data_IF_672466502358
#
_entry.id   IF_672466502358
#
_cell.length_a   1.000
_cell.length_b   1.000
_cell.length_c   1.000
_cell.angle_alpha   90.00
_cell.angle_beta   90.00
_cell.angle_gamma   90.00
#
_symmetry.space_group_name_H-M   'P 1'
#
loop_
_entity.id
_entity.type
_entity.pdbx_description
1 polymer ?
#
# COMPACT_ATOMS: atom_id res chain seq x y z
N UNK A 1 -11.14 26.14 -6.00
CA UNK A 1 -11.22 25.56 -7.24
C UNK A 1 -9.99 24.59 -7.66
N UNK A 2 -10.40 23.90 -8.34
CA UNK A 2 -9.14 22.48 -8.92
C UNK A 2 -8.75 23.45 -9.93
N UNK A 3 -7.20 23.30 -10.28
CA UNK A 3 -6.80 24.06 -11.29
C UNK A 3 -6.29 22.89 -12.01
N UNK A 4 -6.55 21.39 -11.86
CA UNK A 4 -6.67 20.32 -12.49
C UNK A 4 -7.45 20.28 -13.47
N UNK A 5 -7.42 20.09 -14.74
CA UNK A 5 -8.16 19.54 -15.68
C UNK A 5 -9.13 18.48 -15.64
N UNK A 6 -8.23 17.30 -14.50
CA UNK A 6 -8.31 15.86 -14.84
C UNK A 6 -9.60 15.33 -13.77
N UNK A 7 -10.40 14.12 -14.01
CA UNK A 7 -10.80 13.62 -12.61
C UNK A 7 -9.95 13.23 -11.71
N UNK A 8 -9.80 12.99 -10.68
CA UNK A 8 -9.53 12.63 -9.63
C UNK A 8 -10.08 11.94 -9.06
N UNK A 9 -9.95 10.43 -8.19
CA UNK A 9 -9.65 9.10 -7.16
C UNK A 9 -10.82 10.18 -6.22
N UNK A 10 -11.55 9.80 -5.50
CA UNK A 10 -12.30 10.71 -4.33
C UNK A 10 -11.63 10.63 -3.56
N UNK A 11 -11.37 12.11 -3.15
CA UNK A 11 -10.82 12.79 -1.87
C UNK A 11 -12.02 12.33 -1.00
N UNK A 12 -11.23 11.34 -0.09
CA UNK A 12 -11.93 11.27 1.30
C UNK A 12 -11.09 11.28 2.55
N UNK A 13 -11.58 11.76 3.74
CA UNK A 13 -11.25 11.88 5.19
C UNK A 13 -11.53 11.08 6.35
N UNK A 14 -10.59 11.05 7.18
CA UNK A 14 -11.50 10.23 8.56
C UNK A 14 -11.74 8.82 8.18
N UNK A 15 -12.66 8.23 9.46
CA UNK A 15 -12.43 6.99 9.67
C UNK A 15 -14.28 6.36 8.78
N UNK A 16 -14.86 7.68 8.08
CA UNK A 16 -16.13 7.14 7.58
C UNK A 16 -15.83 6.48 5.81
N UNK A 17 -14.22 6.46 5.49
CA UNK A 17 -14.17 5.80 4.48
C UNK A 17 -14.43 3.90 4.41
N UNK A 18 -14.34 3.58 5.99
CA UNK A 18 -14.50 2.54 6.14
C UNK A 18 -15.87 1.78 5.84
N UNK A 19 -17.10 2.94 5.89
CA UNK A 19 -18.32 2.43 6.29
C UNK A 19 -18.89 2.06 4.40
N UNK A 20 -17.61 2.41 3.54
CA UNK A 20 -18.22 2.35 2.12
C UNK A 20 -17.61 0.41 2.51
N UNK A 21 -16.90 -0.32 2.81
CA UNK A 21 -16.80 -1.80 2.76
C UNK A 21 -17.92 -2.42 3.61
N UNK A 22 -18.91 -1.93 3.72
CA UNK A 22 -19.95 -2.52 4.82
C UNK A 22 -20.30 -3.27 3.79
N UNK A 23 -21.02 -2.56 2.78
CA UNK A 23 -21.68 -3.47 1.41
C UNK A 23 -21.46 -4.61 1.30
N UNK A 24 -19.79 -4.77 1.07
CA UNK A 24 -19.21 -6.37 1.04
C UNK A 24 -19.01 -7.52 1.65
N UNK A 25 -19.35 -7.17 3.02
CA UNK A 25 -19.05 -7.19 4.37
C UNK A 25 -19.91 -8.75 4.68
N UNK A 26 -21.09 -9.03 4.06
CA UNK A 26 -21.58 -10.34 4.07
C UNK A 26 -21.17 -11.44 2.88
N UNK A 27 -21.23 -10.63 1.95
CA UNK A 27 -20.47 -11.56 0.72
C UNK A 27 -19.29 -11.90 0.48
N UNK A 28 -18.52 -11.25 1.33
CA UNK A 28 -17.08 -11.67 1.77
C UNK A 28 -16.91 -12.30 2.75
N UNK A 29 -17.62 -12.35 3.36
CA UNK A 29 -17.78 -13.18 4.52
C UNK A 29 -18.20 -14.73 3.89
N UNK A 30 -19.07 -14.86 3.32
CA UNK A 30 -19.65 -16.20 2.99
C UNK A 30 -18.53 -16.84 1.96
N UNK A 31 -18.09 -16.11 1.35
CA UNK A 31 -16.67 -16.74 0.28
C UNK A 31 -15.44 -17.19 1.26
N UNK A 32 -15.23 -16.33 2.45
CA UNK A 32 -14.05 -16.72 3.05
C UNK A 32 -14.40 -17.88 4.09
N UNK A 33 -15.35 -18.43 4.43
CA UNK A 33 -16.53 -19.02 5.38
C UNK A 33 -16.02 -20.47 4.12
N UNK A 34 -16.77 -20.35 2.88
CA UNK A 34 -16.80 -21.15 1.94
C UNK A 34 -15.14 -21.88 1.23
N UNK A 35 -14.38 -20.84 1.59
CA UNK A 35 -12.87 -21.25 1.03
C UNK A 35 -12.42 -21.84 2.53
N UNK A 36 -12.04 -21.62 3.87
CA UNK A 36 -12.35 -22.48 4.38
C UNK A 36 -12.42 -23.50 4.46
N UNK A 37 -13.59 -24.03 4.28
CA UNK A 37 -13.92 -25.19 4.09
C UNK A 37 -14.01 -26.12 3.01
N UNK A 38 -12.77 -25.86 1.97
CA UNK A 38 -12.05 -25.89 0.67
C UNK A 38 -12.53 -25.87 -0.27
N UNK A 39 -13.90 -24.74 -0.69
CA UNK A 39 -14.10 -24.48 -1.75
C UNK A 39 -12.81 -23.67 -2.59
N UNK A 40 -13.20 -24.19 -3.78
CA UNK A 40 -12.09 -22.59 -4.81
C UNK A 40 -13.00 -21.92 -5.68
N UNK A 41 -12.99 -20.58 -5.04
CA UNK A 41 -13.43 -19.47 -5.93
C UNK A 41 -13.34 -19.76 -7.43
N UNK A 42 -14.36 -19.26 -7.99
CA UNK A 42 -14.29 -19.75 -9.85
C UNK A 42 -15.32 -18.51 -10.48
N UNK A 43 -15.84 -18.93 -11.62
CA UNK A 43 -17.10 -17.95 -12.47
C UNK A 43 -18.33 -17.52 -11.63
N UNK A 44 -18.64 -17.86 -10.82
CA UNK A 44 -19.37 -17.59 -9.50
C UNK A 44 -19.14 -16.78 -8.72
N UNK A 45 -18.19 -15.91 -8.33
CA UNK A 45 -17.39 -15.37 -7.49
C UNK A 45 -17.01 -14.12 -8.12
N UNK A 46 -16.79 -14.17 -9.64
CA UNK A 46 -16.25 -13.11 -10.59
C UNK A 46 -16.94 -11.47 -10.35
N UNK A 47 -18.15 -11.47 -10.22
CA UNK A 47 -19.10 -10.66 -9.75
C UNK A 47 -18.58 -9.86 -8.32
N UNK A 48 -18.55 -10.68 -7.67
CA UNK A 48 -17.78 -10.30 -6.09
C UNK A 48 -16.31 -9.70 -6.03
N UNK A 49 -15.44 -10.41 -7.26
CA UNK A 49 -14.55 -9.80 -7.21
C UNK A 49 -14.29 -8.35 -7.97
N UNK A 50 -14.74 -8.42 -9.35
CA UNK A 50 -14.95 -7.07 -9.88
C UNK A 50 -15.63 -5.80 -9.09
N UNK A 51 -16.31 -6.24 -8.16
CA UNK A 51 -17.09 -5.24 -7.52
C UNK A 51 -16.23 -5.06 -6.29
N UNK A 52 -15.54 -5.42 -5.82
CA UNK A 52 -14.24 -5.16 -4.59
C UNK A 52 -13.21 -4.74 -5.45
N UNK A 53 -12.93 -4.57 -6.80
CA UNK A 53 -11.60 -4.25 -7.48
C UNK A 53 -11.74 -3.11 -8.19
N UNK A 54 -13.51 -2.57 -8.46
CA UNK A 54 -14.68 -1.20 -8.32
C UNK A 54 -14.06 -0.36 -7.53
N UNK A 55 -14.11 -0.87 -6.22
CA UNK A 55 -14.57 0.08 -4.46
C UNK A 55 -12.63 0.59 -4.61
N UNK A 56 -11.68 -0.40 -5.00
CA UNK A 56 -10.33 -0.08 -4.65
C UNK A 56 -10.11 0.63 -5.71
N UNK A 57 -10.27 0.66 -7.17
CA UNK A 57 -9.96 1.40 -8.39
C UNK A 57 -10.77 2.63 -8.62
N UNK A 58 -12.21 2.35 -8.46
CA UNK A 58 -12.62 3.89 -8.38
C UNK A 58 -13.35 4.73 -7.66
N UNK A 59 -13.36 4.00 -6.36
CA UNK A 59 -13.67 4.41 -5.24
C UNK A 59 -12.99 4.85 -4.35
N UNK A 60 -13.08 4.39 -2.85
CA UNK A 60 -12.06 4.69 -2.02
C UNK A 60 -10.35 4.07 -1.79
N UNK A 61 -10.51 3.23 -2.52
CA UNK A 61 -8.85 2.50 -2.50
C UNK A 61 -8.24 1.67 -1.23
N UNK A 62 -9.98 1.68 -0.90
CA UNK A 62 -9.53 0.79 1.00
C UNK A 62 -10.73 -0.06 1.19
N UNK A 63 -10.54 -1.19 1.50
CA UNK A 63 -11.43 -2.19 1.79
C UNK A 63 -11.13 -2.46 3.12
N UNK A 64 -11.78 -3.02 4.46
CA UNK A 64 -11.75 -3.50 5.39
C UNK A 64 -12.96 -4.70 5.85
N UNK A 65 -12.76 -5.63 6.35
CA UNK A 65 -13.35 -6.94 6.24
C UNK A 65 -12.68 -7.41 7.82
N UNK A 66 -13.65 -7.28 8.81
CA UNK A 66 -13.78 -7.94 10.56
C UNK A 66 -14.35 -9.31 10.29
N UNK A 67 -13.86 -10.29 10.01
CA UNK A 67 -13.85 -11.69 9.42
C UNK A 67 -13.81 -12.42 10.66
N UNK A 68 -15.60 -13.17 11.15
CA UNK A 68 -15.59 -14.39 11.80
C UNK A 68 -14.81 -15.33 11.51
N UNK A 69 -15.01 -15.95 10.05
CA UNK A 69 -14.22 -16.86 9.81
C UNK A 69 -12.84 -17.18 10.40
N UNK A 70 -11.77 -15.89 9.71
CA UNK A 70 -10.23 -15.69 9.96
C UNK A 70 -10.21 -15.50 11.52
N UNK A 71 -10.74 -15.36 12.51
CA UNK A 71 -10.61 -14.81 13.92
C UNK A 71 -10.50 -16.06 14.23
N UNK A 72 -11.80 -17.29 14.49
CA UNK A 72 -11.40 -18.78 14.99
C UNK A 72 -10.48 -19.59 13.99
N UNK A 73 -9.74 -19.27 12.81
CA UNK A 73 -8.39 -20.26 12.45
C UNK A 73 -7.42 -20.06 13.35
N UNK A 74 -6.95 -21.85 13.35
CA UNK A 74 -5.33 -21.58 14.11
C UNK A 74 -4.32 -20.87 12.71
N UNK A 75 -3.30 -21.13 13.18
CA UNK A 75 -1.74 -20.76 12.14
C UNK A 75 -1.78 -20.75 10.87
N UNK A 76 -1.65 -22.54 10.61
CA UNK A 76 -1.63 -22.76 9.57
C UNK A 76 -2.74 -23.25 8.64
N UNK A 77 -4.18 -23.24 9.03
CA UNK A 77 -5.32 -23.02 8.45
C UNK A 77 -5.63 -21.36 7.95
N UNK A 78 -4.86 -20.46 8.66
CA UNK A 78 -5.61 -19.16 8.61
C UNK A 78 -4.33 -18.49 7.40
N UNK A 79 -3.06 -19.09 7.76
CA UNK A 79 -1.84 -18.86 6.62
C UNK A 79 -2.56 -19.29 5.15
N UNK A 80 -3.08 -20.72 4.78
CA UNK A 80 -3.70 -21.11 4.08
C UNK A 80 -4.77 -20.37 3.32
N UNK A 81 -5.86 -19.67 4.38
CA UNK A 81 -6.85 -19.72 3.86
C UNK A 81 -6.64 -17.92 3.20
N UNK A 82 -6.20 -17.37 3.87
CA UNK A 82 -5.15 -15.84 3.40
C UNK A 82 -4.38 -15.78 2.20
N UNK A 83 -3.66 -16.95 1.53
CA UNK A 83 -2.69 -17.30 0.19
C UNK A 83 -3.69 -17.59 -0.24
N UNK A 84 -4.81 -18.41 -0.39
CA UNK A 84 -6.14 -19.08 -1.46
C UNK A 84 -6.84 -17.70 -1.80
N UNK A 85 -6.92 -16.89 -0.67
CA UNK A 85 -7.81 -15.73 -1.06
C UNK A 85 -6.85 -14.23 -1.76
N UNK A 86 -5.48 -14.62 -1.83
CA UNK A 86 -4.68 -13.55 -2.32
C UNK A 86 -4.63 -13.64 -3.95
N UNK A 87 -4.37 -15.02 -3.97
CA UNK A 87 -4.20 -15.88 -5.25
C UNK A 87 -6.05 -15.49 -5.75
N UNK A 88 -7.43 -16.17 -5.37
CA UNK A 88 -8.38 -15.56 -5.93
C UNK A 88 -7.93 -13.99 -6.54
N UNK A 89 -7.94 -13.28 -5.83
CA UNK A 89 -7.83 -11.72 -5.59
C UNK A 89 -6.80 -11.22 -6.81
N UNK A 90 -5.91 -11.20 -6.77
CA UNK A 90 -4.84 -11.20 -7.99
C UNK A 90 -4.16 -11.69 -8.61
N UNK A 91 -3.01 -11.30 -8.78
CA UNK A 91 -1.40 -12.51 -9.36
C UNK A 91 -0.30 -11.80 -7.94
N UNK A 92 -0.22 -12.77 -6.93
CA UNK A 92 0.69 -12.51 -5.52
C UNK A 92 2.34 -11.95 -6.74
N UNK A 93 2.56 -10.83 -6.09
CA UNK A 93 3.79 -10.20 -6.53
C UNK A 93 5.09 -10.15 -5.97
N UNK A 94 6.19 -10.79 -6.02
CA UNK A 94 7.57 -10.52 -5.19
C UNK A 94 7.57 -9.51 -4.31
N UNK A 95 7.97 -9.83 -3.13
CA UNK A 95 8.26 -8.32 -2.47
C UNK A 95 9.63 -8.24 -1.57
N UNK A 96 10.75 -9.25 -2.37
CA UNK A 96 11.90 -9.18 -2.74
C UNK A 96 12.47 -10.08 -3.42
N UNK A 97 13.78 -9.93 -3.44
CA UNK A 97 14.90 -10.56 -4.58
C UNK A 97 14.87 -11.98 -4.33
N UNK A 98 14.30 -12.55 -3.40
CA UNK A 98 14.61 -14.21 -2.77
C UNK A 98 12.92 -14.75 -3.45
N UNK A 99 12.24 -13.61 -4.24
CA UNK A 99 10.46 -13.81 -4.75
C UNK A 99 9.60 -14.45 -3.61
N UNK A 100 9.81 -14.24 -2.20
CA UNK A 100 8.89 -14.45 -1.68
C UNK A 100 7.90 -13.43 -1.96
N UNK A 101 6.38 -13.96 -1.69
CA UNK A 101 5.16 -13.07 -1.91
C UNK A 101 4.39 -13.17 -0.51
N UNK A 102 4.33 -13.38 0.36
CA UNK A 102 3.94 -13.71 1.51
C UNK A 102 4.77 -13.38 2.63
N UNK A 103 4.54 -12.26 3.55
CA UNK A 103 5.55 -11.58 4.30
C UNK A 103 4.59 -11.82 5.84
N UNK A 104 5.36 -12.28 6.74
CA UNK A 104 4.88 -11.46 7.98
C UNK A 104 5.00 -10.48 8.63
N UNK A 105 4.61 -9.31 8.83
CA UNK A 105 5.08 -8.08 9.76
C UNK A 105 4.55 -8.17 10.49
N UNK A 106 5.48 -8.35 11.50
CA UNK A 106 6.18 -8.40 13.36
C UNK A 106 7.61 -7.80 13.58
N UNK A 107 7.58 -7.66 15.06
CA UNK A 107 9.04 -7.07 15.25
C UNK A 107 9.47 -8.66 14.90
N UNK A 108 11.15 -8.13 14.35
CA UNK A 108 12.01 -9.45 14.09
C UNK A 108 13.23 -8.90 15.33
N UNK A 109 13.10 -7.80 16.07
CA UNK A 109 14.27 -7.88 16.90
C UNK A 109 15.46 -6.46 16.69
N UNK A 110 15.02 -5.99 15.24
CA UNK A 110 16.04 -5.53 13.99
C UNK A 110 15.82 -3.55 14.47
N UNK A 111 16.54 -3.40 15.15
CA UNK A 111 17.01 -1.76 15.17
C UNK A 111 17.46 -1.16 14.08
N UNK A 112 16.88 -0.32 13.52
CA UNK A 112 17.06 0.96 12.42
C UNK A 112 18.40 1.24 13.15
N UNK A 113 19.43 1.59 12.19
CA UNK A 113 21.09 2.36 11.88
C UNK A 113 21.01 2.86 10.81
N UNK A 114 21.87 4.14 11.19
CA UNK A 114 21.36 5.21 10.25
C UNK A 114 22.32 5.07 9.07
N UNK A 115 23.26 4.52 9.10
CA UNK A 115 24.36 3.69 7.74
C UNK A 115 23.79 2.37 6.77
N UNK A 116 22.77 2.24 7.08
CA UNK A 116 21.73 1.14 6.71
C UNK A 116 20.23 1.15 6.80
N UNK A 117 19.54 1.88 7.00
CA UNK A 117 18.03 2.43 6.91
C UNK A 117 17.31 1.03 6.77
N UNK A 118 16.63 0.42 7.92
CA UNK A 118 16.37 -0.78 7.33
C UNK A 118 14.79 -0.45 6.96
N UNK A 119 13.98 -2.21 6.32
CA UNK A 119 12.79 -1.81 6.11
C UNK A 119 12.00 -1.60 7.39
N UNK A 120 11.21 -0.66 7.62
CA UNK A 120 10.51 -0.63 9.04
C UNK A 120 8.89 -1.29 9.20
N UNK A 121 9.11 -2.72 8.44
CA UNK A 121 8.28 -3.31 8.93
C UNK A 121 8.57 -4.77 9.43
N UNK A 122 9.75 -4.84 9.73
CA UNK A 122 10.57 -5.43 10.60
C UNK A 122 11.08 -4.90 11.77
N UNK A 123 11.02 -3.63 12.26
CA UNK A 123 10.66 -3.14 13.64
C UNK A 123 9.82 -2.89 14.41
N UNK A 124 9.92 -2.58 15.92
CA UNK A 124 8.62 -1.83 16.26
C UNK A 124 8.22 -0.50 16.38
N UNK A 125 9.22 0.57 15.24
CA UNK A 125 9.27 1.69 15.24
C UNK A 125 8.11 1.99 14.10
N UNK A 126 7.99 3.77 14.39
CA UNK A 126 7.11 4.31 13.24
C UNK A 126 7.65 3.95 12.05
N UNK A 127 6.29 3.21 11.12
CA UNK A 127 6.44 3.54 9.50
C UNK A 127 5.89 4.31 8.85
N UNK A 128 6.37 5.68 8.81
CA UNK A 128 5.67 6.57 8.24
C UNK A 128 5.14 6.40 6.40
N UNK A 129 4.17 7.23 6.18
CA UNK A 129 3.10 7.19 5.27
C UNK A 129 3.83 6.80 4.13
N UNK A 130 4.02 5.85 2.89
CA UNK A 130 4.21 5.14 2.07
C UNK A 130 3.14 4.46 1.09
N UNK A 131 3.78 4.23 -0.10
CA UNK A 131 2.97 3.62 -1.14
C UNK A 131 3.77 2.46 -1.39
N UNK A 132 3.03 0.97 -1.15
CA UNK A 132 4.37 0.04 -1.77
C UNK A 132 4.45 -0.47 -3.10
N UNK A 133 5.17 -1.29 -3.82
CA UNK A 133 5.37 -1.20 -5.40
C UNK A 133 4.38 -2.23 -5.98
N UNK A 134 3.45 -2.07 -5.75
CA UNK A 134 2.76 -3.41 -6.19
C UNK A 134 1.12 -2.58 -6.36
N UNK A 135 0.34 -3.13 -6.93
CA UNK A 135 -1.11 -2.53 -7.40
C UNK A 135 -1.94 -2.60 -6.11
N UNK A 136 -1.71 -3.12 -5.45
CA UNK A 136 -2.75 -3.53 -4.69
C UNK A 136 -1.78 -4.07 -3.08
N UNK A 137 -2.40 -3.58 -1.83
CA UNK A 137 -1.43 -4.28 -0.32
C UNK A 137 -2.97 -5.07 0.23
N UNK A 138 -2.64 -6.52 0.47
CA UNK A 138 -3.32 -7.16 1.36
C UNK A 138 -2.77 -7.53 2.79
N UNK A 139 -3.78 -7.25 3.89
CA UNK A 139 -3.03 -7.29 5.02
C UNK A 139 -4.24 -8.33 5.80
N UNK A 140 -3.65 -9.13 6.18
CA UNK A 140 -4.64 -9.88 7.28
C UNK A 140 -4.00 -10.05 8.65
N UNK A 141 -4.78 -9.55 10.03
CA UNK A 141 -3.79 -9.36 10.84
C UNK A 141 -4.10 -11.02 12.15
N UNK A 142 -3.32 -12.00 12.26
CA UNK A 142 -2.96 -13.13 12.80
C UNK A 142 -3.24 -12.72 14.19
N UNK A 143 -2.25 -11.66 14.78
CA UNK A 143 -2.38 -11.40 16.25
C UNK A 143 -1.85 -10.01 16.04
N UNK A 144 -2.80 -9.11 17.43
CA UNK A 144 -2.22 -7.92 17.41
C UNK A 144 -1.47 -7.33 17.96
N UNK A 145 -0.60 -5.90 18.34
CA UNK A 145 0.49 -5.83 19.29
C UNK A 145 -0.70 -5.57 21.04
N UNK A 146 -0.09 -5.55 22.12
CA UNK A 146 -0.31 -5.17 23.26
C UNK A 146 -0.96 -3.48 23.25
N UNK A 147 0.26 -3.04 22.17
CA UNK A 147 -0.31 -1.10 22.57
C UNK A 147 0.22 -0.62 21.44
N UNK A 148 -0.51 0.29 21.20
CA UNK A 148 0.02 0.94 19.82
C UNK A 148 -0.23 -0.09 18.78
N UNK A 149 0.41 0.29 17.46
CA UNK A 149 0.37 -0.33 16.26
C UNK A 149 -0.94 0.06 15.22
N UNK A 150 -1.51 1.44 15.70
CA UNK A 150 -2.29 2.11 14.53
C UNK A 150 -2.05 1.75 13.63
N UNK A 151 -2.78 1.85 12.30
CA UNK A 151 -2.80 1.25 11.15
C UNK A 151 -3.62 2.59 10.74
N UNK A 152 -2.99 3.68 9.65
CA UNK A 152 -2.78 5.09 9.61
C UNK A 152 -2.87 4.57 7.88
N UNK A 153 -4.45 5.07 7.32
CA UNK A 153 -4.59 5.86 5.71
C UNK A 153 -4.88 6.79 5.38
N UNK A 154 -4.23 7.28 4.27
CA UNK A 154 -4.31 8.38 3.86
C UNK A 154 -4.66 8.67 2.43
N UNK A 155 -6.06 9.57 1.80
CA UNK A 155 -6.31 10.11 0.40
C UNK A 155 -5.28 10.00 -0.44
N UNK A 156 -4.69 9.88 -1.56
CA UNK A 156 -3.62 10.69 -2.10
C UNK A 156 -4.78 11.66 -2.82
N UNK A 157 -5.69 11.74 -3.36
CA UNK A 157 -6.61 12.82 -3.99
C UNK A 157 -7.31 13.60 -2.76
N UNK A 158 -7.06 13.70 -1.69
CA UNK A 158 -6.78 14.75 -0.60
C UNK A 158 -5.71 14.96 -0.23
N UNK A 159 -4.54 14.29 -0.54
CA UNK A 159 -3.12 15.10 -0.31
C UNK A 159 -3.03 15.82 -1.71
N UNK A 160 -2.97 15.63 -2.82
CA UNK A 160 -2.94 16.47 -3.98
C UNK A 160 -4.01 17.53 -4.07
N UNK A 161 -5.00 17.81 -3.77
CA UNK A 161 -6.10 18.87 -3.16
C UNK A 161 -5.78 19.86 -2.45
N UNK A 162 -5.06 19.07 -0.54
CA UNK A 162 -4.46 20.31 -0.17
C UNK A 162 -3.14 20.62 -0.63
N UNK A 163 -2.59 20.40 -1.53
CA UNK A 163 -0.73 20.64 -2.34
C UNK A 163 -1.70 21.51 -2.84
N UNK A 164 -2.38 21.36 -3.99
CA UNK A 164 -2.93 22.73 -4.53
C UNK A 164 -3.55 24.03 -3.97
N UNK A 165 -3.80 23.38 -2.99
CA UNK A 165 -4.77 24.64 -2.28
C UNK A 165 -3.84 25.41 -1.47
N UNK A 166 -2.84 24.95 -0.86
CA UNK A 166 -1.20 25.76 -0.36
C UNK A 166 -0.52 25.86 -1.14
N UNK A 167 -0.15 25.47 -1.86
CA UNK A 167 1.20 26.16 -2.73
C UNK A 167 0.69 25.15 -4.29
N UNK A 168 -0.14 25.86 -5.06
CA UNK A 168 -0.16 25.44 -6.97
C UNK A 168 0.99 25.14 -7.40
N UNK A 169 2.58 25.82 -6.65
CA UNK A 169 3.65 25.39 -7.65
C UNK A 169 3.95 23.75 -7.10
N UNK A 170 3.55 23.55 -6.43
CA UNK A 170 4.11 22.03 -6.08
C UNK A 170 3.38 20.99 -7.09
N UNK A 171 2.20 21.28 -7.31
CA UNK A 171 2.00 20.14 -8.30
C UNK A 171 2.86 20.09 -9.55
N UNK A 172 3.47 21.49 -10.46
CA UNK A 172 4.16 21.40 -11.28
C UNK A 172 5.08 20.70 -10.65
N UNK A 173 6.15 20.31 -9.58
CA UNK A 173 7.02 19.69 -9.30
C UNK A 173 6.71 18.49 -8.63
N UNK A 174 5.81 18.28 -8.11
CA UNK A 174 5.95 16.29 -8.00
C UNK A 174 5.54 15.80 -9.63
N UNK A 175 5.04 16.32 -10.38
CA UNK A 175 4.98 15.83 -11.95
C UNK A 175 6.61 15.64 -12.67
N UNK A 176 7.48 16.35 -12.16
CA UNK A 176 9.08 16.27 -12.48
C UNK A 176 9.83 15.36 -11.71
N UNK A 177 10.44 14.85 -12.68
CA UNK A 177 11.48 13.59 -12.54
C UNK A 177 12.07 14.09 -11.14
N UNK A 178 11.77 13.44 -10.05
CA UNK A 178 12.04 13.30 -8.69
C UNK A 178 13.59 12.34 -7.98
N UNK A 179 14.35 12.01 -7.41
CA UNK A 179 15.62 11.02 -7.37
C UNK A 179 14.96 10.28 -6.22
N UNK A 180 15.05 9.09 -6.48
CA UNK A 180 14.25 8.05 -5.80
C UNK A 180 15.43 6.96 -6.05
N UNK A 181 15.71 6.36 -4.72
CA UNK A 181 16.73 5.32 -4.70
C UNK A 181 15.65 3.50 -4.49
N UNK A 182 16.34 3.21 -5.44
CA UNK A 182 15.93 1.72 -5.17
C UNK A 182 16.27 0.62 -4.46
N UNK A 183 17.09 0.94 -3.53
CA UNK A 183 17.50 0.27 -2.51
C UNK A 183 18.32 -0.81 -2.60
N UNK A 184 18.90 -1.24 -3.89
CA UNK A 184 19.50 -2.39 -4.16
C UNK A 184 18.38 -3.00 -4.80
N UNK A 185 17.52 -3.09 -5.09
CA UNK A 185 16.00 -3.88 -5.98
C UNK A 185 15.46 -3.95 -7.00
N UNK A 186 16.85 -3.50 -7.90
CA UNK A 186 16.33 -3.26 -9.37
C UNK A 186 17.66 -3.14 -10.14
N UNK A 187 17.48 -3.14 -11.39
CA UNK A 187 18.47 -3.01 -12.43
C UNK A 187 19.74 -1.77 -12.12
N UNK A 188 19.08 -0.46 -11.74
CA UNK A 188 19.96 0.82 -11.45
C UNK A 188 20.07 0.69 -9.72
N UNK A 189 20.74 1.58 -9.28
CA UNK A 189 21.08 1.62 -7.94
C UNK A 189 20.00 3.09 -7.62
N UNK A 190 19.22 3.86 -8.00
CA UNK A 190 18.11 4.93 -7.82
C UNK A 190 17.65 4.96 -9.85
N UNK A 191 16.80 5.74 -9.53
CA UNK A 191 15.96 6.22 -10.72
C UNK A 191 15.13 7.81 -10.76
N UNK A 192 15.09 8.41 -11.76
CA UNK A 192 14.05 9.59 -11.65
C UNK A 192 12.53 9.30 -11.48
N UNK A 193 11.59 9.41 -11.08
CA UNK A 193 10.29 9.45 -11.01
C UNK A 193 9.31 10.64 -10.68
N UNK A 194 8.46 11.25 -11.19
CA UNK A 194 7.51 11.91 -10.55
C UNK A 194 6.51 11.26 -9.14
N UNK A 195 6.31 11.98 -8.29
CA UNK A 195 5.59 11.73 -7.27
C UNK A 195 3.82 11.99 -7.87
N UNK A 196 3.50 12.34 -8.45
CA UNK A 196 2.14 12.92 -8.93
C UNK A 196 1.93 12.26 -10.37
N UNK A 197 1.21 11.79 -11.04
CA UNK A 197 0.97 11.74 -12.52
C UNK A 197 -0.59 11.63 -12.59
N UNK A 198 -1.08 12.56 -13.36
CA UNK A 198 -2.59 12.96 -13.34
C UNK A 198 -2.57 13.22 -14.76
N UNK A 199 -3.12 12.69 -15.92
CA UNK A 199 -3.99 12.85 -17.18
C UNK A 199 -5.64 12.79 -17.30
N UNK A 200 -6.04 12.27 -17.94
CA UNK A 200 -7.32 12.52 -18.07
C UNK A 200 -7.56 10.87 -18.02
N UNK A 201 -6.66 10.21 -18.11
CA UNK A 201 -6.73 8.23 -17.91
C UNK A 201 -6.58 8.29 -16.80
N UNK A 202 -5.35 8.99 -16.07
CA UNK A 202 -4.80 8.03 -14.96
C UNK A 202 -4.49 9.22 -13.65
N UNK A 203 -4.62 8.44 -12.41
CA UNK A 203 -4.37 9.59 -11.35
C UNK A 203 -3.43 8.03 -10.21
N UNK A 204 -1.90 8.81 -10.36
CA UNK A 204 -1.75 8.52 -9.41
C UNK A 204 -0.54 9.22 -8.39
N UNK A 205 -0.54 8.78 -7.18
CA UNK A 205 0.35 9.66 -6.08
C UNK A 205 1.04 8.20 -5.29
N UNK A 206 2.64 8.53 -5.64
CA UNK A 206 3.40 7.46 -5.30
C UNK A 206 4.22 8.21 -4.49
N UNK A 207 4.63 8.13 -3.15
CA UNK A 207 5.08 8.78 -1.98
C UNK A 207 5.85 7.88 -1.11
N UNK A 208 7.30 8.06 -1.03
CA UNK A 208 7.94 6.68 -0.43
C UNK A 208 9.36 7.79 0.43
N UNK A 209 9.21 8.93 1.43
CA UNK A 209 9.78 9.82 2.07
C UNK A 209 11.30 9.24 1.94
N UNK A 210 11.38 7.89 2.37
CA UNK A 210 12.58 7.62 3.24
C UNK A 210 13.26 6.90 2.04
N UNK A 211 12.75 6.66 0.40
CA UNK A 211 14.04 6.06 -0.79
C UNK A 211 14.06 7.54 -1.45
N UNK A 212 13.03 9.13 -0.90
CA UNK A 212 13.58 10.40 -2.09
C UNK A 212 15.11 10.80 -1.17
N UNK A 213 14.97 10.70 0.41
CA UNK A 213 16.18 10.93 1.47
C UNK A 213 17.39 10.26 0.98
N UNK A 214 17.35 8.53 0.48
CA UNK A 214 17.94 8.08 1.06
C UNK A 214 19.45 7.81 -0.64
N UNK A 215 18.79 8.50 -1.67
CA UNK A 215 19.78 8.98 -3.13
C UNK A 215 20.87 9.76 -2.30
N UNK A 216 21.54 9.91 -1.25
CA UNK A 216 22.75 10.53 -0.86
C UNK A 216 23.46 9.34 -0.49
N UNK A 217 23.11 8.34 -0.68
CA UNK A 217 23.70 6.91 -1.27
C UNK A 217 24.27 7.12 -2.57
N UNK A 218 24.23 7.48 -3.36
CA UNK A 218 24.36 7.58 -4.74
C UNK A 218 25.28 8.96 -4.91
N UNK A 219 25.35 9.18 -4.22
CA UNK A 219 26.20 11.12 -4.50
C UNK A 219 25.24 12.04 -4.55
N UNK A 220 23.83 11.95 -4.60
CA UNK A 220 22.73 12.62 -5.35
C UNK A 220 22.86 14.11 -3.92
N UNK A 221 22.40 15.19 -4.25
CA UNK A 221 21.76 15.94 -3.43
C UNK A 221 21.02 16.57 -4.11
N UNK A 222 19.47 16.39 -3.15
CA UNK A 222 18.39 17.33 -3.63
C UNK A 222 18.40 18.86 -3.56
N UNK A 223 17.49 19.73 -4.75
CA UNK A 223 17.60 21.31 -4.64
C UNK A 223 16.74 21.08 -3.32
N UNK A 224 17.09 22.23 -3.04
CA UNK A 224 16.59 22.81 -2.02
C UNK A 224 14.90 23.03 -2.06
N UNK A 225 14.32 23.28 -3.49
CA UNK A 225 12.70 23.65 -3.63
C UNK A 225 12.45 22.21 -3.82
N UNK A 226 12.84 20.80 -4.01
CA UNK A 226 12.55 19.54 -3.85
C UNK A 226 12.45 19.28 -2.31
N UNK A 227 13.68 19.83 -1.54
CA UNK A 227 13.57 19.66 0.06
C UNK A 227 12.66 20.22 0.67
N UNK A 228 11.99 20.89 0.08
CA UNK A 228 11.07 21.95 0.58
C UNK A 228 9.73 22.00 0.54
N UNK A 229 9.72 21.44 -1.03
CA UNK A 229 8.25 20.89 -1.06
C UNK A 229 7.86 19.24 -0.82
N UNK A 230 9.01 18.51 -0.35
CA UNK A 230 8.67 17.22 0.17
C UNK A 230 8.31 17.35 1.49
N UNK A 231 9.14 18.39 2.64
CA UNK A 231 8.38 18.86 3.86
C UNK A 231 7.03 19.21 3.94
N UNK A 232 6.48 20.21 3.10
CA UNK A 232 5.75 20.69 2.44
C UNK A 232 4.40 20.17 2.50
N UNK A 233 4.56 18.57 1.45
CA UNK A 233 4.18 17.21 1.55
C UNK A 233 3.48 16.65 2.67
N UNK A 234 4.80 16.25 3.76
CA UNK A 234 4.45 15.76 4.99
C UNK A 234 3.67 16.04 5.97
N UNK A 235 3.92 17.42 6.01
CA UNK A 235 2.86 18.79 6.85
C UNK A 235 0.87 17.69 6.39
N UNK A 236 1.43 17.92 4.92
CA UNK A 236 -0.32 17.60 4.25
C UNK A 236 -0.49 15.99 4.57
N UNK A 237 0.37 15.25 4.40
CA UNK A 237 0.29 13.94 4.52
C UNK A 237 -0.36 13.49 6.20
N UNK A 238 0.34 14.06 7.17
CA UNK A 238 0.58 14.10 8.67
C UNK A 238 -0.97 15.10 9.23
N UNK A 239 -1.42 15.59 8.57
CA UNK A 239 -2.50 16.63 9.06
C UNK A 239 -3.38 16.21 9.73
N UNK A 240 -3.53 16.12 10.87
CA UNK A 240 -4.46 15.18 12.03
C UNK A 240 -6.47 15.20 11.44
N UNK A 241 -6.93 14.25 11.64
CA UNK A 241 -8.43 14.08 10.89
C UNK A 241 -8.62 14.05 9.27
N UNK A 242 -7.68 13.60 8.59
CA UNK A 242 -7.39 13.63 7.31
C UNK A 242 -7.22 12.35 7.30
N UNK A 243 -6.43 11.90 7.32
CA UNK A 243 -6.33 10.07 7.53
C UNK A 243 -7.22 9.30 8.42
N UNK A 244 -7.32 7.97 7.82
CA UNK A 244 -8.15 7.36 8.64
C UNK A 244 -7.19 6.55 9.46
N UNK A 245 -7.71 6.11 10.57
CA UNK A 245 -7.12 4.94 11.59
C UNK A 245 -7.97 3.61 12.31
N UNK A 246 -7.32 2.94 12.16
CA UNK A 246 -7.71 1.56 12.55
C UNK A 246 -6.52 0.84 12.99
N UNK A 247 -7.21 -0.32 14.19
CA UNK A 247 -6.87 -1.00 15.32
C UNK A 247 -6.82 -1.63 14.74
N UNK A 248 -5.82 -2.86 14.60
CA UNK A 248 -5.86 -4.41 14.40
C UNK A 248 -6.67 -5.45 15.04
N UNK A 249 -7.58 -5.95 14.75
CA UNK A 249 -7.69 -7.43 15.86
C UNK A 249 -7.77 -8.93 14.51
N UNK A 250 -7.54 -9.67 15.31
CA UNK A 250 -7.38 -10.95 14.85
C UNK A 250 -8.18 -11.49 13.99
N UNK A 251 -7.86 -11.88 12.57
CA UNK A 251 -9.16 -11.82 11.55
C UNK A 251 -9.52 -10.61 10.64
N UNK A 252 -9.32 -9.43 11.16
CA UNK A 252 -9.47 -8.61 10.04
C UNK A 252 -8.06 -8.74 8.88
N UNK A 253 -9.02 -7.93 7.72
CA UNK A 253 -8.63 -7.93 6.58
C UNK A 253 -8.81 -6.41 5.66
N UNK A 254 -7.30 -5.97 5.33
CA UNK A 254 -7.75 -4.38 4.99
C UNK A 254 -6.63 -4.78 3.20
N UNK A 255 -7.24 -4.13 2.80
CA UNK A 255 -6.83 -3.69 1.33
C UNK A 255 -7.13 -2.41 0.83
N UNK A 256 -5.61 -2.40 0.36
CA UNK A 256 -4.97 -0.69 -0.20
C UNK A 256 -4.77 -1.10 -1.65
N UNK A 257 -5.56 0.63 -1.90
CA UNK A 257 -4.76 0.55 -3.72
C UNK A 257 -3.90 1.51 -3.67
N UNK A 258 -2.11 1.12 -3.89
CA UNK A 258 -0.95 1.65 -3.31
C UNK A 258 -1.45 3.19 -4.42
N UNK A 259 -1.70 2.46 -5.77
CA UNK A 259 -1.67 4.19 -6.22
C UNK A 259 -2.52 5.31 -5.87
N UNK A 260 -3.65 5.15 -4.79
CA UNK A 260 -4.74 6.62 -4.43
C UNK A 260 -4.61 6.44 -2.85
N UNK A 261 -4.09 5.48 -2.10
CA UNK A 261 -3.78 5.91 -0.95
C UNK A 261 -2.25 5.45 -0.54
N UNK A 262 -2.09 6.11 0.65
CA UNK A 262 -0.63 6.08 1.40
C UNK A 262 -1.11 5.70 2.43
N UNK A 263 -0.15 4.48 2.90
CA UNK A 263 -0.32 4.22 5.00
C UNK A 263 0.60 4.25 5.86
N UNK A 264 0.60 4.43 6.74
CA UNK A 264 1.67 4.19 7.68
C UNK A 264 1.19 2.87 8.79
N UNK A 265 2.03 3.23 9.45
CA UNK A 265 1.69 1.95 10.67
C UNK A 265 2.98 3.23 12.24
N UNK A 266 1.71 3.04 13.29
CA UNK A 266 2.41 4.04 14.77
C UNK A 266 3.47 3.12 15.43
N UNK A 267 4.13 3.80 16.18
CA UNK A 267 5.09 2.71 17.27
C UNK A 267 4.33 1.99 18.09
N UNK A 268 4.86 0.59 18.30
CA UNK A 268 4.13 -0.56 18.86
C UNK A 268 4.59 -1.34 20.17
N UNK A 269 4.15 -1.73 20.77
CA UNK A 269 4.81 -2.60 22.23
C UNK A 269 4.03 -4.16 22.09
N UNK A 270 4.79 -5.27 22.03
CA UNK A 270 4.10 -6.90 22.16
C UNK A 270 4.49 -6.87 23.66
N UNK A 271 3.70 -7.92 24.01
CA UNK A 271 3.63 -8.35 25.85
C UNK A 271 3.81 -9.99 25.48
N UNK A 272 3.78 -10.54 26.90
CA UNK A 272 4.00 -12.12 26.69
C UNK A 272 2.66 -13.01 26.24
N UNK A 273 1.73 -11.94 25.41
CA UNK A 273 0.41 -12.74 25.23
C UNK A 273 0.56 -11.97 24.02
N UNK A 274 0.66 -11.18 23.39
CA UNK A 274 0.57 -9.95 22.49
C UNK A 274 1.60 -10.00 21.21
N UNK A 275 2.13 -10.84 20.21
CA UNK A 275 2.85 -10.41 19.86
C UNK A 275 2.24 -9.83 18.13
N UNK A 276 2.86 -9.02 17.61
CA UNK A 276 1.89 -8.51 16.58
C UNK A 276 2.31 -9.27 15.74
N UNK A 277 1.76 -9.84 14.64
CA UNK A 277 2.18 -10.28 13.41
C UNK A 277 0.75 -10.08 12.69
N UNK A 278 1.27 -9.60 11.39
CA UNK A 278 0.24 -9.49 10.44
C UNK A 278 0.59 -10.51 9.24
N UNK A 279 0.18 -11.08 7.63
CA UNK A 279 0.31 -11.55 7.32
C UNK A 279 -0.20 -10.18 5.57
N UNK A 280 0.77 -9.96 5.30
CA UNK A 280 1.18 -9.23 4.09
C UNK A 280 1.02 -10.07 2.65
N UNK A 281 0.22 -9.71 1.52
CA UNK A 281 0.85 -10.03 0.44
C UNK A 281 0.60 -8.87 -0.72
N UNK A 282 1.55 -8.64 -1.95
CA UNK A 282 1.80 -7.56 -2.55
C UNK A 282 0.88 -8.58 -4.12
N UNK A 283 0.05 -8.09 -4.37
CA UNK A 283 -1.12 -7.69 -5.90
C UNK A 283 -0.54 -7.17 -7.18
N UNK A 284 -0.25 -7.63 -8.39
CA UNK A 284 -0.89 -7.05 -9.24
C UNK A 284 -2.05 -7.66 -9.82
N UNK A 285 -2.97 -6.65 -10.02
CA UNK A 285 -4.57 -6.59 -10.38
C UNK A 285 -4.91 -6.76 -11.61
N UNK A 286 -5.73 -7.32 -12.68
CA UNK A 286 -6.38 -7.03 -13.94
C UNK A 286 -7.26 -6.02 -14.05
N UNK A 287 -7.59 -5.76 -13.09
CA UNK A 287 -8.49 -4.30 -13.03
C UNK A 287 -8.17 -2.82 -12.82
N UNK A 288 -6.70 -2.50 -13.23
CA UNK A 288 -6.26 -1.44 -12.66
C UNK A 288 -5.91 -0.67 -13.56
N UNK A 289 -5.79 1.01 -13.55
CA UNK A 289 -5.22 2.04 -14.55
C UNK A 289 -3.84 1.86 -15.10
N UNK A 290 -3.55 2.07 -16.31
CA UNK A 290 -2.60 2.30 -16.58
C UNK A 290 -1.61 3.06 -15.78
N UNK A 291 -0.54 3.20 -16.24
CA UNK A 291 0.41 3.89 -15.34
C UNK A 291 1.46 4.72 -16.26
N UNK A 292 2.06 5.73 -15.71
CA UNK A 292 2.91 6.86 -16.49
C UNK A 292 4.31 5.61 -16.97
N UNK A 293 4.95 6.08 -18.24
CA UNK A 293 5.93 5.52 -18.85
C UNK A 293 7.08 5.10 -18.10
N UNK A 294 7.36 6.55 -17.11
CA UNK A 294 8.41 7.08 -15.95
C UNK A 294 8.22 5.55 -15.21
N UNK A 295 7.02 5.29 -14.88
CA UNK A 295 7.12 3.86 -13.77
C UNK A 295 7.38 2.10 -14.00
N UNK A 296 7.41 2.35 -15.46
CA UNK A 296 8.55 1.14 -16.20
C UNK A 296 9.39 0.62 -15.30
N UNK A 297 10.61 1.25 -15.26
CA UNK A 297 11.45 0.89 -14.44
C UNK A 297 11.62 -0.06 -12.28
N UNK A 298 10.02 0.52 -11.93
CA UNK A 298 9.85 0.06 -10.89
C UNK A 298 8.74 -0.86 -10.90
N UNK A 299 7.73 -0.70 -12.20
CA UNK A 299 6.83 -1.87 -12.13
C UNK A 299 6.84 -2.92 -13.39
N UNK A 300 7.80 -3.03 -14.17
CA UNK A 300 8.11 -3.98 -15.38
C UNK A 300 7.03 -3.74 -16.22
N UNK A 301 5.90 -3.39 -16.69
CA UNK A 301 4.74 -3.21 -17.38
C UNK A 301 4.06 -1.60 -16.92
N UNK A 302 3.45 -1.04 -17.53
CA UNK A 302 2.67 0.22 -17.32
C UNK A 302 1.18 0.15 -17.72
N UNK A 303 1.08 -0.75 -18.45
CA UNK A 303 -0.38 -1.23 -19.13
C UNK A 303 -1.20 -1.37 -18.08
N UNK A 304 -2.53 -0.98 -18.45
CA UNK A 304 -3.93 -1.44 -17.54
C UNK A 304 -4.05 -3.34 -17.89
N UNK A 305 -3.94 -3.39 -16.37
CA UNK A 305 -4.62 -4.71 -15.85
C UNK A 305 -3.35 -6.05 -16.59
N UNK A 306 -2.53 -5.49 -16.84
CA UNK A 306 -1.02 -6.21 -17.02
C UNK A 306 -0.70 -6.56 -16.08
N UNK A 307 -0.11 -7.95 -15.58
CA UNK A 307 1.18 -8.53 -14.42
C UNK A 307 2.12 -7.20 -14.39
N UNK A 308 2.48 -6.75 -13.23
CA UNK A 308 2.91 -5.51 -12.79
C UNK A 308 3.32 -5.74 -11.17
N UNK A 309 4.69 -4.62 -11.06
CA UNK A 309 5.26 -4.26 -10.00
C UNK A 309 5.89 -5.70 -9.00
N UNK A 310 5.98 -5.74 -7.96
CA UNK A 310 6.55 -6.07 -7.09
C UNK A 310 8.57 -6.13 -7.21
N UNK A 311 9.46 -6.91 -6.78
CA UNK A 311 11.01 -6.85 -6.84
C UNK A 311 11.30 -8.23 -7.76
N UNK A 312 12.03 -7.58 -9.04
CA UNK A 312 12.13 -8.76 -9.57
C UNK A 312 13.46 -9.99 -8.79
N UNK A 313 12.67 -10.97 -8.67
CA UNK A 313 14.13 -11.89 -8.50
C UNK A 313 14.90 -12.06 -8.45
N UNK A 314 16.10 -12.65 -8.12
CA UNK A 314 17.37 -12.73 -8.67
C UNK A 314 16.41 -13.80 -9.68
N UNK A 315 17.46 -13.82 -10.82
CA UNK A 315 17.67 -14.95 -11.76
C UNK A 315 18.53 -16.18 -11.37
N UNK A 316 17.84 -17.26 -10.90
CA UNK A 316 18.40 -18.49 -10.44
C UNK A 316 19.47 -18.48 -11.29
N UNK A 317 20.95 -18.47 -11.48
CA UNK A 317 22.01 -18.49 -12.77
C UNK A 317 21.79 -19.94 -13.08
#
# INVERSE_FOLDING_TARGET
MSFSSYSRPIAWRGNTVFERSARFSQSLEVLLRAMADGYQPGKRDETLRHDLHRELELGSGVLVHDSPTLKYLQTVPFRALFSKFCFWFGMPVSINKQGHYLKEVRDHGVRDNHGMPQRGHLTNQELAFHSDRADLTVLSCWSPAARGGTFRIRSSADVVSQAEQRQPSWLSQLNKPIPHDLRDEGGQPWIALPLLSENHYQFVLRYIRKFNDSVVRHGIEQTQEINQMLADIDIIIEQPNHYAELNFSKGMLVILNNHITLHARTCFENDKKHERCLLRCWLSSEFTRPLPISFLPLFHNVDAGTLRGGVLPEKTR
#
